data_IF_697253101857
#
_entry.id   IF_697253101857
#
_cell.length_a   1.000
_cell.length_b   1.000
_cell.length_c   1.000
_cell.angle_alpha   90.00
_cell.angle_beta   90.00
_cell.angle_gamma   90.00
#
_symmetry.space_group_name_H-M   'P 1'
#
loop_
_entity.id
_entity.type
_entity.pdbx_description
1 polymer ?
#
# COMPACT_ATOMS: atom_id res chain seq x y z
N UNK A 1 32.34 29.88 10.92
CA UNK A 1 32.43 29.20 12.61
C UNK A 1 31.00 29.34 12.66
N UNK A 2 30.01 28.86 12.08
CA UNK A 2 28.32 28.62 12.27
C UNK A 2 27.93 26.91 11.89
N UNK A 3 28.89 26.20 11.48
CA UNK A 3 28.60 24.32 11.05
C UNK A 3 29.23 24.11 12.83
N UNK A 4 29.98 24.18 13.09
CA UNK A 4 30.08 23.26 14.46
C UNK A 4 29.40 23.73 15.83
N UNK A 5 28.50 24.99 14.95
CA UNK A 5 27.51 25.35 16.12
C UNK A 5 26.21 24.65 16.32
N UNK A 6 26.00 24.78 14.87
CA UNK A 6 24.74 23.72 14.86
C UNK A 6 24.45 21.96 14.70
N UNK A 7 26.15 21.53 14.27
CA UNK A 7 26.42 20.35 14.93
C UNK A 7 25.97 19.77 16.39
N UNK A 8 26.59 21.00 17.48
CA UNK A 8 26.33 21.14 18.75
C UNK A 8 25.03 20.78 19.42
N UNK A 9 24.32 21.91 18.52
CA UNK A 9 22.92 21.70 19.09
C UNK A 9 22.34 20.52 18.49
N UNK A 10 22.54 19.97 17.65
CA UNK A 10 22.14 18.98 16.91
C UNK A 10 22.29 17.58 17.60
N UNK A 11 23.46 17.72 18.17
CA UNK A 11 23.92 16.47 19.03
C UNK A 11 23.56 16.44 20.46
N UNK A 12 22.89 18.24 20.67
CA UNK A 12 22.51 18.36 22.30
C UNK A 12 21.03 17.80 22.08
N UNK A 13 20.56 18.07 21.06
CA UNK A 13 18.73 17.26 20.84
C UNK A 13 18.88 15.96 20.85
N UNK A 14 19.76 15.43 19.50
CA UNK A 14 19.88 14.16 19.91
C UNK A 14 19.85 13.11 20.99
N UNK A 15 20.83 13.57 21.71
CA UNK A 15 21.35 12.96 23.17
C UNK A 15 19.95 13.20 24.51
N UNK A 16 19.83 14.55 24.05
CA UNK A 16 17.97 14.85 24.77
C UNK A 16 17.37 13.39 24.16
N UNK A 17 17.08 13.22 23.06
CA UNK A 17 16.32 12.61 22.27
C UNK A 17 16.25 10.91 23.03
N UNK A 18 17.64 10.63 22.69
CA UNK A 18 17.99 9.25 23.86
C UNK A 18 17.59 9.15 24.89
N UNK A 19 17.63 10.06 26.12
CA UNK A 19 17.94 10.03 27.47
C UNK A 19 16.40 10.21 28.00
N UNK A 20 15.85 10.52 26.70
CA UNK A 20 13.94 10.78 26.83
C UNK A 20 13.47 9.37 26.65
N UNK A 21 14.40 8.31 25.04
CA UNK A 21 13.95 7.03 25.02
C UNK A 21 14.52 6.00 26.31
N UNK A 22 15.37 6.69 27.11
CA UNK A 22 16.31 5.37 28.04
C UNK A 22 15.37 5.90 28.86
N UNK A 23 14.86 7.30 29.46
CA UNK A 23 14.37 7.55 30.82
C UNK A 23 12.62 7.01 30.25
N UNK A 24 11.68 6.89 29.48
CA UNK A 24 10.91 6.59 29.16
C UNK A 24 11.01 4.78 29.26
N UNK A 25 12.42 4.02 28.74
CA UNK A 25 12.17 2.82 29.29
C UNK A 25 12.83 2.49 30.41
N UNK A 26 13.25 3.56 31.22
CA UNK A 26 13.57 3.08 32.36
C UNK A 26 12.26 3.19 33.02
N UNK A 27 10.90 4.18 33.04
CA UNK A 27 9.72 4.14 33.63
C UNK A 27 9.08 3.40 33.10
N UNK A 28 8.99 2.60 32.09
CA UNK A 28 8.09 1.42 31.06
C UNK A 28 8.56 0.46 32.08
N UNK A 29 10.04 0.05 32.17
CA UNK A 29 10.76 -0.70 33.22
C UNK A 29 10.27 -0.79 34.59
N UNK A 30 10.21 0.53 35.31
CA UNK A 30 9.77 0.74 37.09
C UNK A 30 7.87 -0.14 36.74
N UNK A 31 7.51 0.62 35.45
CA UNK A 31 5.86 -0.04 35.88
C UNK A 31 5.75 -1.45 35.31
N UNK A 32 7.04 -2.43 35.18
CA UNK A 32 6.83 -3.54 35.14
C UNK A 32 6.74 -4.02 36.85
N UNK A 33 5.20 -4.31 37.14
CA UNK A 33 4.40 -4.52 38.23
C UNK A 33 4.84 -5.50 38.02
N UNK A 34 5.12 -6.26 39.13
CA UNK A 34 6.03 -7.71 39.42
C UNK A 34 5.39 -8.53 38.47
N UNK A 35 6.16 -9.65 37.78
CA UNK A 35 5.46 -11.13 37.46
C UNK A 35 5.00 -11.84 38.81
N UNK A 36 3.97 -11.48 38.85
CA UNK A 36 3.36 -12.65 40.57
C UNK A 36 2.22 -12.23 40.20
N UNK A 37 1.47 -12.68 39.08
CA UNK A 37 -0.04 -12.57 38.99
C UNK A 37 -0.32 -14.52 38.83
N UNK A 38 0.20 -14.93 39.40
CA UNK A 38 -0.65 -16.60 39.88
C UNK A 38 -1.98 -16.28 39.07
N UNK A 39 -2.34 -16.96 38.31
CA UNK A 39 -3.84 -16.63 37.81
C UNK A 39 -4.28 -17.55 38.39
N UNK A 40 -5.43 -16.88 39.29
CA UNK A 40 -6.48 -17.37 40.20
C UNK A 40 -7.99 -17.05 39.46
N UNK A 41 -8.12 -17.58 38.79
CA UNK A 41 -9.77 -17.49 38.11
C UNK A 41 -10.85 -17.13 39.65
N UNK A 42 -10.23 -16.12 40.12
CA UNK A 42 -12.06 -15.53 41.03
C UNK A 42 -12.85 -15.01 39.67
N UNK A 43 -13.58 -15.94 38.85
CA UNK A 43 -14.88 -14.78 38.46
C UNK A 43 -15.85 -13.97 39.72
N UNK A 44 -15.13 -12.98 40.03
CA UNK A 44 -16.04 -12.16 40.68
C UNK A 44 -17.01 -11.40 39.16
N UNK A 45 -18.50 -11.74 39.95
CA UNK A 45 -19.63 -11.14 38.57
C UNK A 45 -19.14 -9.62 38.98
N UNK A 46 -18.19 -9.18 37.75
CA UNK A 46 -17.95 -7.48 37.37
C UNK A 46 -19.52 -7.56 36.72
N UNK A 47 -20.14 -6.05 37.64
CA UNK A 47 -21.37 -5.76 36.67
C UNK A 47 -20.96 -4.93 35.73
N UNK A 48 -21.84 -5.29 34.82
CA UNK A 48 -21.82 -4.71 33.00
C UNK A 48 -21.47 -3.16 33.16
N UNK A 49 -21.71 -2.38 33.90
CA UNK A 49 -21.61 -0.86 34.33
C UNK A 49 -19.78 -0.87 35.19
N UNK A 50 -19.72 -1.44 35.95
CA UNK A 50 -18.16 -1.65 36.44
C UNK A 50 -17.27 -1.61 35.16
N UNK A 51 -17.42 -2.68 34.04
CA UNK A 51 -16.88 -2.86 33.02
C UNK A 51 -16.63 -2.12 32.10
N UNK A 52 -18.12 -1.25 31.80
CA UNK A 52 -17.59 0.35 31.31
C UNK A 52 -17.11 1.08 31.70
N UNK A 53 -17.17 1.35 32.68
CA UNK A 53 -16.84 2.59 33.55
C UNK A 53 -14.64 1.82 33.45
N UNK A 54 -14.20 0.53 33.41
CA UNK A 54 -13.00 0.24 33.13
C UNK A 54 -12.50 1.00 31.60
N UNK A 55 -13.35 0.26 30.72
CA UNK A 55 -13.30 0.79 29.17
C UNK A 55 -13.34 2.43 28.99
N UNK A 56 -14.15 2.80 29.69
CA UNK A 56 -14.01 4.95 29.73
C UNK A 56 -12.55 5.25 30.12
N UNK A 57 -12.29 4.48 31.40
CA UNK A 57 -10.92 4.98 31.88
C UNK A 57 -9.83 4.25 30.99
N UNK A 58 -9.71 3.56 30.64
CA UNK A 58 -8.69 2.82 28.90
C UNK A 58 -8.85 4.24 28.33
N UNK A 59 -9.87 4.15 27.50
CA UNK A 59 -10.54 4.88 26.11
C UNK A 59 -9.60 6.57 26.73
N UNK A 60 -9.97 7.00 27.72
CA UNK A 60 -9.75 8.24 28.48
C UNK A 60 -7.94 8.54 28.82
N UNK A 61 -7.15 7.31 28.76
CA UNK A 61 -5.66 7.18 28.75
C UNK A 61 -5.29 6.88 27.63
N UNK A 62 -5.56 6.53 26.16
CA UNK A 62 -5.65 6.17 24.78
C UNK A 62 -5.84 7.45 24.20
N UNK A 63 -6.60 8.67 23.94
CA UNK A 63 -6.71 9.53 23.75
C UNK A 63 -5.73 10.90 24.00
N UNK A 64 -5.07 10.72 25.45
CA UNK A 64 -4.28 11.39 25.75
C UNK A 64 -2.50 10.84 25.54
N UNK A 65 -2.63 9.26 25.21
CA UNK A 65 -1.58 9.03 24.40
C UNK A 65 -1.29 8.95 23.02
N UNK A 66 -2.35 8.82 22.24
CA UNK A 66 -2.50 9.33 20.98
C UNK A 66 -1.93 10.98 20.54
N UNK A 67 -2.37 11.70 21.40
CA UNK A 67 -2.45 12.87 21.01
C UNK A 67 -0.81 13.47 21.72
N UNK A 68 -0.09 12.71 22.56
CA UNK A 68 1.13 12.87 22.91
C UNK A 68 2.06 12.39 21.55
N UNK A 69 1.83 11.06 20.98
CA UNK A 69 2.71 10.61 19.67
C UNK A 69 2.24 11.51 18.50
N UNK A 70 1.02 12.21 18.09
CA UNK A 70 0.78 13.13 17.53
C UNK A 70 1.57 14.14 17.14
N UNK A 71 1.74 14.83 18.48
CA UNK A 71 2.89 15.80 18.45
C UNK A 71 4.22 15.57 18.26
N UNK A 72 4.28 15.06 18.93
CA UNK A 72 5.93 14.14 18.62
C UNK A 72 6.30 13.51 17.08
N UNK A 73 4.92 13.75 16.33
CA UNK A 73 4.92 12.94 15.38
C UNK A 73 4.98 15.09 14.43
N UNK A 74 4.54 15.72 14.48
CA UNK A 74 4.32 16.84 13.91
C UNK A 74 5.85 17.54 14.11
N UNK A 75 6.79 17.20 15.57
CA UNK A 75 8.14 17.51 15.54
C UNK A 75 8.85 17.17 14.61
N UNK A 76 8.49 15.73 14.28
CA UNK A 76 9.54 14.85 13.42
C UNK A 76 9.22 16.11 12.04
N UNK A 77 7.78 15.90 11.46
CA UNK A 77 7.69 16.70 10.32
C UNK A 77 8.41 17.83 10.18
N UNK A 78 8.04 18.60 11.26
CA UNK A 78 9.06 19.96 11.11
C UNK A 78 10.47 19.81 10.52
N UNK A 79 10.88 18.99 11.62
CA UNK A 79 12.43 18.88 11.20
C UNK A 79 12.73 18.26 10.04
N UNK A 80 11.86 16.77 9.36
CA UNK A 80 11.84 16.87 7.96
C UNK A 80 11.68 17.59 6.56
N UNK A 81 10.78 18.50 7.03
CA UNK A 81 10.11 19.88 5.86
C UNK A 81 11.81 20.36 6.25
N UNK A 82 12.47 20.76 7.10
CA UNK A 82 13.66 21.67 7.16
C UNK A 82 14.78 21.15 6.61
N UNK A 83 14.84 19.39 6.26
CA UNK A 83 15.80 18.77 5.94
C UNK A 83 15.82 18.40 4.53
N UNK A 84 14.41 18.58 4.00
CA UNK A 84 14.09 18.23 2.63
C UNK A 84 13.72 17.01 2.71
N UNK A 85 13.46 16.34 3.59
CA UNK A 85 13.19 14.67 3.60
C UNK A 85 11.80 14.94 3.78
N UNK A 86 11.27 13.66 2.89
CA UNK A 86 9.73 12.91 2.35
C UNK A 86 9.11 12.88 4.21
N UNK A 87 7.63 13.53 3.44
CA UNK A 87 6.88 12.79 5.32
C UNK A 87 6.76 11.38 5.41
N UNK A 88 6.59 10.83 4.36
CA UNK A 88 5.64 9.37 4.26
C UNK A 88 6.70 8.83 3.74
N UNK A 89 7.49 7.42 4.66
CA UNK A 89 8.29 6.53 4.63
C UNK A 89 7.94 5.02 5.01
N UNK A 90 7.68 4.07 3.79
CA UNK A 90 6.90 3.35 4.15
C UNK A 90 7.63 2.13 5.02
N UNK A 91 9.07 2.10 4.78
CA UNK A 91 10.14 1.68 5.32
C UNK A 91 10.22 1.53 6.91
N UNK A 92 9.55 2.90 7.36
CA UNK A 92 9.54 3.45 8.46
C UNK A 92 8.89 3.12 9.03
N UNK A 93 7.37 3.01 8.12
CA UNK A 93 6.37 2.43 9.08
C UNK A 93 6.24 1.01 9.15
N UNK A 94 7.13 0.46 8.46
CA UNK A 94 6.80 -1.20 8.91
C UNK A 94 7.88 -1.33 9.77
N UNK A 95 9.13 -1.14 10.06
CA UNK A 95 9.66 -0.66 11.32
C UNK A 95 8.81 -0.82 12.86
N UNK A 96 7.36 0.39 12.74
CA UNK A 96 6.31 0.75 13.16
C UNK A 96 5.70 -0.90 13.42
N UNK A 97 5.22 -0.90 12.36
CA UNK A 97 4.75 -2.35 12.29
C UNK A 97 4.83 -3.62 13.00
N UNK A 98 6.25 -3.72 13.10
CA UNK A 98 7.25 -5.04 13.33
C UNK A 98 7.04 -5.04 15.09
N UNK A 99 7.31 -3.63 14.90
CA UNK A 99 7.73 -3.33 16.44
C UNK A 99 6.34 -3.53 17.20
N UNK A 100 5.16 -3.29 16.47
CA UNK A 100 3.97 -3.35 17.12
C UNK A 100 3.29 -4.74 17.55
N UNK A 101 3.55 -5.63 16.45
CA UNK A 101 3.75 -7.18 16.48
C UNK A 101 4.09 -7.51 17.41
N UNK A 102 5.17 -7.10 17.62
CA UNK A 102 6.52 -7.51 18.89
C UNK A 102 5.73 -7.35 20.28
N UNK A 103 5.31 -6.12 20.54
CA UNK A 103 4.70 -6.03 22.03
C UNK A 103 3.18 -6.34 21.86
N UNK A 104 2.40 -7.18 20.53
CA UNK A 104 1.35 -7.59 21.35
C UNK A 104 1.00 -8.97 21.64
N UNK A 105 1.04 -8.48 22.52
CA UNK A 105 0.63 -10.06 23.58
C UNK A 105 -0.37 -10.41 24.14
N UNK A 106 -1.53 -9.61 23.66
CA UNK A 106 -3.19 -9.43 23.88
C UNK A 106 -4.13 -10.34 23.23
N UNK A 107 -5.40 -10.57 22.95
CA UNK A 107 -6.24 -10.66 22.22
C UNK A 107 -6.32 -10.05 21.04
N UNK A 108 -5.87 -8.65 20.41
CA UNK A 108 -5.90 -8.18 19.44
C UNK A 108 -5.20 -9.09 18.13
N UNK A 109 -5.75 -9.34 16.80
CA UNK A 109 -4.61 -9.94 15.70
C UNK A 109 -4.31 -8.53 15.22
N UNK A 110 -2.84 -9.64 14.59
CA UNK A 110 -1.92 -8.34 13.81
C UNK A 110 -2.84 -7.67 12.61
N UNK A 111 -3.57 -8.11 12.04
CA UNK A 111 -4.14 -7.66 10.98
C UNK A 111 -4.83 -5.92 11.41
N UNK A 112 -5.66 -6.54 12.49
CA UNK A 112 -6.60 -5.18 13.40
C UNK A 112 -5.43 -3.87 13.97
N UNK A 113 -4.39 -4.61 14.57
CA UNK A 113 -3.56 -3.68 15.03
C UNK A 113 -2.62 -3.03 13.92
N UNK A 114 -2.67 -3.86 12.94
CA UNK A 114 -1.72 -2.76 11.70
C UNK A 114 -2.93 -1.67 11.17
N UNK A 115 -4.06 -1.92 10.92
CA UNK A 115 -5.26 -1.41 10.67
C UNK A 115 -5.58 0.32 11.39
N UNK A 116 -5.73 -0.22 12.72
CA UNK A 116 -5.66 0.86 13.50
C UNK A 116 -4.45 1.77 13.58
N UNK A 117 -3.58 1.32 13.63
CA UNK A 117 -2.10 1.95 13.63
C UNK A 117 -1.86 3.12 11.98
N UNK A 118 -2.73 2.07 11.28
CA UNK A 118 -2.16 2.59 10.07
C UNK A 118 -3.14 4.57 10.06
N UNK A 119 -4.30 4.25 10.56
CA UNK A 119 -5.05 5.45 10.72
C UNK A 119 -4.37 6.27 11.53
N UNK A 120 -3.77 6.19 12.68
CA UNK A 120 -3.40 6.69 13.59
C UNK A 120 -1.97 7.34 12.84
N UNK A 121 -1.56 6.83 11.81
CA UNK A 121 0.00 7.04 11.16
C UNK A 121 -0.59 8.30 9.83
N UNK A 122 -1.69 7.83 9.59
CA UNK A 122 -2.21 9.24 8.47
C UNK A 122 -2.59 10.16 8.97
N UNK A 123 -3.58 9.82 10.27
CA UNK A 123 -3.68 11.36 10.71
C UNK A 123 -2.19 11.90 11.29
N UNK A 124 -1.64 11.84 11.88
CA UNK A 124 -0.70 12.23 12.02
C UNK A 124 0.32 13.03 10.69
N UNK A 125 0.17 12.14 9.70
CA UNK A 125 0.78 12.82 8.54
C UNK A 125 0.21 13.85 7.55
N UNK A 126 -1.39 13.53 7.52
CA UNK A 126 -1.87 14.79 7.68
C UNK A 126 -1.96 15.87 8.41
N UNK A 127 -1.13 15.97 9.22
CA UNK A 127 -1.13 17.26 10.53
C UNK A 127 0.16 17.82 9.81
N UNK A 128 1.59 17.20 9.64
CA UNK A 128 2.61 17.25 9.05
C UNK A 128 2.70 18.07 7.82
N UNK A 129 1.82 17.37 6.73
CA UNK A 129 1.97 17.86 5.17
C UNK A 129 0.38 17.68 4.59
N UNK A 130 -0.48 18.75 4.02
CA UNK A 130 -1.48 18.37 3.17
C UNK A 130 -0.71 17.43 2.41
N UNK A 131 -0.98 15.92 2.18
CA UNK A 131 -0.68 15.11 0.72
C UNK A 131 -1.70 14.84 0.18
N UNK A 132 -1.49 14.95 -1.39
CA UNK A 132 -2.18 14.43 -2.38
C UNK A 132 -2.01 12.82 -2.59
N UNK A 133 -2.72 12.20 -2.87
CA UNK A 133 -2.25 11.26 -3.57
C UNK A 133 -3.28 10.87 -4.74
N UNK A 134 -2.42 10.55 -5.71
CA UNK A 134 -3.37 10.66 -6.99
C UNK A 134 -3.10 9.33 -6.81
N UNK A 135 -4.33 8.91 -8.15
CA UNK A 135 -4.69 7.29 -8.46
C UNK A 135 -5.17 7.05 -9.42
N UNK A 136 -5.72 6.10 -10.17
CA UNK A 136 -6.41 5.70 -11.38
C UNK A 136 -7.92 5.44 -10.72
N UNK A 137 -8.50 6.62 -11.65
CA UNK A 137 -10.31 7.20 -10.78
C UNK A 137 -11.18 6.18 -11.76
N UNK A 138 -12.17 6.47 -11.43
CA UNK A 138 -12.74 6.98 -10.88
C UNK A 138 -12.70 6.70 -9.43
N UNK A 139 -13.53 7.48 -8.79
CA UNK A 139 -13.70 7.33 -7.36
C UNK A 139 -14.40 6.31 -6.56
N UNK A 140 -13.96 5.23 -5.32
CA UNK A 140 -14.27 4.06 -5.31
C UNK A 140 -13.88 2.60 -6.06
N UNK A 141 -13.13 2.60 -7.04
CA UNK A 141 -12.22 1.70 -7.77
C UNK A 141 -11.38 1.13 -6.77
N UNK A 142 -10.71 0.18 -7.00
CA UNK A 142 -9.63 -0.92 -6.91
C UNK A 142 -8.78 0.19 -6.23
N UNK A 143 -8.26 0.73 -6.89
CA UNK A 143 -6.64 1.55 -7.12
C UNK A 143 -6.92 2.45 -5.94
N UNK A 144 -7.96 3.24 -5.87
CA UNK A 144 -8.33 3.96 -4.61
C UNK A 144 -8.59 3.44 -3.45
N UNK A 145 -9.18 1.98 -3.31
CA UNK A 145 -8.79 1.56 -1.84
C UNK A 145 -7.40 1.08 -1.75
N UNK A 146 -6.75 0.72 -2.63
CA UNK A 146 -5.41 0.32 -2.45
C UNK A 146 -4.68 1.32 -2.13
N UNK A 147 -5.22 2.76 -2.66
CA UNK A 147 -4.04 3.96 -2.17
C UNK A 147 -4.98 4.49 -0.74
N UNK A 148 -6.18 3.82 -0.14
CA UNK A 148 -6.60 4.33 1.33
C UNK A 148 -6.11 3.20 2.11
N UNK A 149 -5.82 1.74 1.65
CA UNK A 149 -5.51 0.89 2.49
C UNK A 149 -3.50 1.02 2.59
N UNK A 150 -3.17 1.26 2.04
CA UNK A 150 -1.72 2.08 1.95
C UNK A 150 -1.78 3.14 3.07
N UNK A 151 -2.08 4.83 2.41
CA UNK A 151 -2.05 5.75 3.08
C UNK A 151 -2.97 6.14 4.19
N UNK A 152 -3.79 5.12 4.90
CA UNK A 152 -5.34 5.47 5.52
C UNK A 152 -6.15 6.00 5.04
N UNK A 153 -7.12 6.45 6.14
CA UNK A 153 -8.13 7.38 5.32
C UNK A 153 -8.20 9.10 5.27
N UNK A 154 -7.16 9.53 6.68
CA UNK A 154 -7.34 10.73 6.51
C UNK A 154 -6.72 11.84 5.41
N UNK A 155 -5.81 11.27 4.76
CA UNK A 155 -4.96 12.25 3.77
C UNK A 155 -6.40 12.47 2.70
N UNK A 156 -5.74 13.22 1.54
CA UNK A 156 -6.32 13.45 0.26
C UNK A 156 -6.29 12.79 -1.15
N UNK A 157 -7.28 12.27 -1.53
CA UNK A 157 -7.07 11.43 -2.73
C UNK A 157 -7.56 12.56 -4.05
N UNK A 158 -6.82 12.33 -5.05
CA UNK A 158 -7.43 13.05 -5.95
C UNK A 158 -7.50 11.63 -7.65
N UNK A 159 -8.76 11.45 -8.04
CA UNK A 159 -9.12 10.59 -8.83
C UNK A 159 -8.08 11.22 -9.85
N UNK A 160 -7.77 9.93 -11.39
CA UNK A 160 -6.87 10.77 -12.72
C UNK A 160 -7.40 10.09 -13.19
N UNK A 161 -8.19 10.38 -14.44
CA UNK A 161 -8.81 9.92 -15.68
C UNK A 161 -8.10 8.68 -15.91
N UNK A 162 -6.60 8.36 -16.79
CA UNK A 162 -6.05 7.58 -17.26
C UNK A 162 -4.37 6.99 -16.01
N UNK A 163 -3.85 6.31 -16.54
CA UNK A 163 -2.66 5.84 -15.99
C UNK A 163 -1.49 7.14 -15.84
N UNK A 164 -1.34 7.23 -17.23
CA UNK A 164 -0.53 8.48 -17.84
C UNK A 164 -0.73 10.02 -16.70
N UNK A 165 -1.77 10.06 -16.56
CA UNK A 165 -2.27 11.24 -16.13
C UNK A 165 -2.04 11.62 -14.16
N UNK A 166 -1.91 9.95 -13.76
CA UNK A 166 -1.33 9.68 -12.29
C UNK A 166 0.23 9.79 -12.63
N UNK A 167 1.12 9.55 -13.35
CA UNK A 167 2.66 9.66 -13.48
C UNK A 167 2.14 10.99 -13.77
N UNK A 168 2.20 12.18 -14.99
CA UNK A 168 2.28 13.64 -14.82
C UNK A 168 2.18 14.14 -13.54
N UNK A 169 0.87 13.94 -12.64
CA UNK A 169 0.60 14.82 -11.72
C UNK A 169 1.60 15.04 -10.86
N UNK A 170 2.37 13.15 -10.42
CA UNK A 170 3.43 13.45 -9.35
C UNK A 170 4.78 14.00 -10.18
N UNK A 171 5.03 14.00 -11.55
CA UNK A 171 5.91 14.94 -11.91
C UNK A 171 6.14 16.02 -11.51
N UNK A 172 4.50 16.69 -12.12
CA UNK A 172 4.42 18.17 -11.78
C UNK A 172 4.57 18.63 -10.65
N UNK A 173 4.34 17.37 -9.56
CA UNK A 173 4.21 18.01 -8.35
C UNK A 173 2.64 18.59 -7.77
N UNK A 174 1.40 18.27 -8.83
CA UNK A 174 0.06 18.23 -8.41
C UNK A 174 -0.26 17.13 -7.29
N UNK A 175 0.11 15.76 -7.25
CA UNK A 175 0.40 15.11 -6.14
C UNK A 175 1.73 14.52 -5.79
N UNK A 176 1.65 14.34 -4.74
CA UNK A 176 2.76 14.17 -3.37
C UNK A 176 3.44 12.85 -4.53
N UNK A 177 2.16 11.62 -4.30
CA UNK A 177 2.38 10.32 -4.69
C UNK A 177 1.67 10.11 -5.78
N UNK A 178 1.94 8.88 -6.36
CA UNK A 178 0.88 8.29 -7.30
C UNK A 178 0.54 6.41 -7.29
N UNK A 179 -0.71 6.35 -7.28
CA UNK A 179 -0.90 4.92 -6.63
C UNK A 179 -1.49 4.06 -8.04
N UNK A 180 -0.73 3.34 -8.78
CA UNK A 180 -1.20 2.66 -10.06
C UNK A 180 -1.13 1.03 -9.65
N UNK A 181 -2.19 0.42 -10.93
CA UNK A 181 -2.29 -1.09 -10.76
C UNK A 181 -0.57 -1.58 -11.62
N UNK A 182 -0.55 -2.20 -11.16
CA UNK A 182 0.88 -2.64 -11.94
C UNK A 182 1.02 -4.59 -12.80
N UNK A 183 -0.05 -5.09 -12.04
CA UNK A 183 -0.67 -6.76 -12.11
C UNK A 183 -1.78 -7.29 -11.41
N UNK A 184 -2.36 -8.35 -12.56
CA UNK A 184 -2.96 -8.76 -11.95
C UNK A 184 -2.89 -10.15 -11.73
N UNK A 185 -3.43 -11.10 -10.83
CA UNK A 185 -2.97 -12.61 -10.78
C UNK A 185 -3.75 -13.32 -11.88
N UNK A 186 -4.50 -13.31 -12.64
CA UNK A 186 -5.41 -13.91 -12.91
C UNK A 186 -5.48 -13.09 -14.24
N UNK A 187 -5.20 -11.74 -14.84
CA UNK A 187 -4.77 -11.23 -16.11
C UNK A 187 -3.74 -10.74 -16.82
N UNK A 188 -3.01 -10.53 -16.02
CA UNK A 188 -1.49 -10.76 -15.75
C UNK A 188 -1.57 -9.30 -15.77
N UNK A 189 -0.05 -8.31 -16.65
CA UNK A 189 0.47 -7.28 -15.91
C UNK A 189 -0.34 -6.36 -17.21
N UNK A 190 0.00 -5.14 -16.20
CA UNK A 190 -0.80 -3.85 -16.41
C UNK A 190 -0.13 -3.33 -17.98
N UNK A 191 -0.04 -3.23 -18.83
CA UNK A 191 0.59 -2.87 -19.89
C UNK A 191 1.17 -1.33 -19.98
N UNK A 192 0.00 -0.86 -19.67
CA UNK A 192 -0.05 0.72 -19.39
C UNK A 192 1.38 1.22 -18.54
N UNK A 193 0.88 0.64 -17.41
CA UNK A 193 1.77 1.25 -16.51
C UNK A 193 3.64 0.65 -16.81
N UNK A 194 3.50 -0.77 -17.37
CA UNK A 194 5.01 -1.03 -17.20
C UNK A 194 5.66 -0.33 -18.67
N UNK A 195 4.91 0.25 -19.60
CA UNK A 195 5.36 1.00 -20.63
C UNK A 195 6.05 2.82 -19.85
N UNK A 196 5.00 3.28 -19.06
CA UNK A 196 5.37 4.58 -18.31
C UNK A 196 6.58 4.77 -17.53
N UNK A 197 6.96 3.16 -16.81
CA UNK A 197 7.71 2.55 -15.63
C UNK A 197 9.18 2.86 -16.28
N UNK A 198 9.46 2.66 -17.94
CA UNK A 198 10.23 3.25 -18.79
C UNK A 198 10.98 4.06 -18.89
N UNK A 199 10.04 5.35 -19.28
CA UNK A 199 9.81 6.53 -19.31
C UNK A 199 9.84 6.93 -18.28
N UNK A 200 9.20 7.32 -17.59
CA UNK A 200 9.40 8.01 -15.83
C UNK A 200 10.72 8.21 -15.66
N UNK A 201 11.21 9.81 -14.91
CA UNK A 201 11.98 9.96 -13.74
C UNK A 201 11.31 9.41 -12.30
N UNK A 202 10.10 8.88 -11.83
CA UNK A 202 9.57 8.82 -11.19
C UNK A 202 10.37 7.54 -10.46
N UNK A 203 10.28 7.56 -8.79
CA UNK A 203 10.54 5.63 -8.75
C UNK A 203 9.64 5.34 -7.94
N UNK A 204 9.67 4.00 -7.47
CA UNK A 204 8.73 2.90 -6.93
C UNK A 204 9.05 2.80 -5.47
N UNK A 205 8.09 3.29 -4.58
CA UNK A 205 8.98 3.56 -2.89
C UNK A 205 8.10 2.43 -2.01
N UNK A 206 6.64 1.83 -2.87
CA UNK A 206 5.97 1.21 -2.39
C UNK A 206 5.21 0.35 -2.93
N UNK A 207 4.71 -0.96 -2.59
CA UNK A 207 3.40 -1.82 -3.32
C UNK A 207 2.49 -2.26 -2.32
N UNK A 208 1.53 -2.08 -3.44
CA UNK A 208 0.06 -2.35 -2.63
C UNK A 208 -0.23 -3.88 -3.06
N UNK A 209 -0.76 -5.48 -2.11
CA UNK A 209 -1.36 -6.05 -2.39
C UNK A 209 -2.79 -6.00 -2.17
N UNK A 210 -3.89 -6.01 -3.34
CA UNK A 210 -5.27 -6.02 -2.77
C UNK A 210 -6.54 -7.28 -3.29
N UNK A 211 -6.67 -7.68 -2.73
CA UNK A 211 -7.92 -8.82 -3.15
C UNK A 211 -9.20 -8.40 -3.63
N UNK A 212 -9.04 -8.87 -4.85
CA UNK A 212 -10.55 -8.03 -5.26
C UNK A 212 -11.57 -8.91 -5.10
N UNK A 213 -12.55 -8.14 -4.33
CA UNK A 213 -13.73 -8.84 -3.69
C UNK A 213 -14.62 -8.43 -4.62
N UNK A 214 -15.78 -9.34 -5.35
CA UNK A 214 -16.93 -8.75 -5.82
C UNK A 214 -18.13 -8.33 -4.91
N UNK A 215 -18.71 -7.17 -4.88
CA UNK A 215 -20.28 -7.06 -4.30
C UNK A 215 -21.31 -7.37 -5.27
N UNK A 216 -22.85 -7.34 -4.86
CA UNK A 216 -23.69 -7.12 -5.87
C UNK A 216 -24.31 -5.84 -4.97
N UNK A 217 -24.67 -4.50 -5.43
CA UNK A 217 -25.40 -3.66 -5.22
C UNK A 217 -26.89 -3.07 -5.83
N UNK A 218 -27.48 -3.03 -5.10
CA UNK A 218 -28.90 -2.83 -5.61
C UNK A 218 -29.80 -1.50 -4.39
N UNK A 219 -30.93 -0.94 -5.23
CA UNK A 219 -32.06 -0.63 -4.10
C UNK A 219 -33.05 -1.45 -3.98
N UNK A 220 -33.11 -2.50 -5.19
CA UNK A 220 -34.52 -3.48 -5.04
C UNK A 220 -33.82 -4.75 -4.67
N UNK A 221 -34.66 -5.76 -4.22
CA UNK A 221 -34.40 -6.91 -3.72
C UNK A 221 -33.53 -7.79 -4.62
N UNK A 222 -32.82 -8.98 -4.79
CA UNK A 222 -32.39 -9.88 -5.63
C UNK A 222 -33.16 -10.35 -7.00
N UNK A 223 -34.18 -10.32 -6.10
CA UNK A 223 -35.08 -11.04 -7.44
C UNK A 223 -36.22 -10.38 -8.37
N UNK A 224 -35.86 -8.92 -8.07
CA UNK A 224 -36.58 -7.86 -8.45
C UNK A 224 -35.61 -7.22 -9.31
N UNK A 225 -33.98 -7.31 -9.96
CA UNK A 225 -33.15 -7.23 -10.25
C UNK A 225 -33.08 -7.72 -11.95
N UNK A 226 -33.23 -6.76 -12.90
CA UNK A 226 -33.36 -7.28 -14.36
C UNK A 226 -32.16 -6.83 -15.50
N UNK A 227 -31.08 -5.93 -14.68
CA UNK A 227 -30.32 -5.97 -15.49
C UNK A 227 -28.81 -5.65 -14.03
N UNK A 228 -28.26 -6.18 -14.65
CA UNK A 228 -26.73 -6.21 -13.91
C UNK A 228 -25.88 -5.28 -14.58
N UNK A 229 -25.21 -4.41 -14.11
CA UNK A 229 -23.95 -3.32 -14.60
C UNK A 229 -22.69 -3.92 -13.95
N UNK A 230 -21.75 -3.27 -14.73
CA UNK A 230 -20.74 -4.01 -14.16
C UNK A 230 -19.56 -3.54 -15.43
N UNK A 231 -18.05 -3.66 -14.92
CA UNK A 231 -16.94 -3.91 -16.56
C UNK A 231 -16.88 -4.99 -16.89
N UNK A 232 -16.92 -5.01 -17.89
CA UNK A 232 -17.34 -6.61 -18.81
C UNK A 232 -16.10 -7.77 -17.69
N UNK A 233 -15.26 -7.45 -17.17
CA UNK A 233 -13.89 -8.59 -16.67
C UNK A 233 -14.78 -8.87 -15.38
N UNK A 234 -15.54 -7.94 -14.52
CA UNK A 234 -16.33 -8.18 -13.38
C UNK A 234 -17.72 -9.13 -13.66
N UNK A 235 -17.99 -8.93 -14.69
CA UNK A 235 -19.67 -9.40 -14.98
C UNK A 235 -19.00 -10.78 -14.89
N UNK A 236 -17.60 -11.67 -16.13
CA UNK A 236 -17.48 -12.45 -16.12
C UNK A 236 -16.88 -13.01 -14.82
N UNK A 237 -15.93 -12.40 -14.22
CA UNK A 237 -15.57 -13.41 -13.23
C UNK A 237 -16.78 -13.49 -12.02
N UNK A 238 -17.80 -13.14 -12.07
CA UNK A 238 -19.14 -13.19 -11.34
C UNK A 238 -20.08 -14.08 -12.43
N UNK A 239 -19.36 -14.41 -13.08
CA UNK A 239 -20.57 -15.18 -14.62
C UNK A 239 -21.30 -16.78 -13.95
N UNK A 240 -20.63 -17.38 -12.90
CA UNK A 240 -21.56 -18.59 -12.40
C UNK A 240 -22.26 -18.28 -11.32
N UNK A 241 -22.12 -16.82 -10.77
CA UNK A 241 -22.98 -16.67 -9.75
C UNK A 241 -24.26 -16.18 -10.07
N UNK A 242 -24.16 -15.12 -10.90
CA UNK A 242 -25.16 -14.48 -11.79
C UNK A 242 -25.89 -15.49 -12.54
N UNK A 243 -25.87 -16.93 -13.00
CA UNK A 243 -26.18 -17.31 -13.74
C UNK A 243 -27.43 -18.44 -12.70
N UNK A 244 -27.02 -18.57 -11.40
CA UNK A 244 -27.54 -19.37 -10.31
C UNK A 244 -28.38 -18.12 -9.66
N UNK A 245 -28.40 -17.11 -9.52
CA UNK A 245 -28.75 -16.01 -8.63
C UNK A 245 -30.17 -15.16 -10.05
N UNK A 246 -29.21 -14.89 -10.71
CA UNK A 246 -30.26 -13.85 -11.65
C UNK A 246 -30.06 -14.07 -13.09
N UNK A 247 -31.04 -15.84 -13.56
CA UNK A 247 -30.46 -16.31 -14.65
C UNK A 247 -31.53 -15.60 -15.83
N UNK A 248 -31.94 -14.63 -15.43
CA UNK A 248 -33.05 -13.79 -15.94
C UNK A 248 -32.42 -12.00 -16.66
N UNK A 249 -31.41 -11.60 -15.69
CA UNK A 249 -31.21 -10.49 -15.91
C UNK A 249 -30.41 -9.90 -17.08
N UNK A 250 -30.12 -8.71 -17.95
CA UNK A 250 -29.10 -8.74 -18.64
C UNK A 250 -28.03 -8.08 -18.13
N UNK A 251 -26.99 -8.36 -18.97
CA UNK A 251 -25.28 -8.08 -18.13
C UNK A 251 -25.13 -6.81 -19.52
N UNK A 252 -24.77 -5.73 -18.47
CA UNK A 252 -24.66 -4.52 -19.40
C UNK A 252 -23.13 -4.22 -19.05
N UNK A 253 -22.16 -4.16 -19.86
CA UNK A 253 -21.18 -3.81 -20.13
C UNK A 253 -21.34 -2.58 -19.86
N UNK A 254 -20.09 -1.80 -18.94
CA UNK A 254 -19.42 -0.08 -18.69
C UNK A 254 -18.28 -0.25 -17.97
N UNK A 255 -17.97 1.07 -18.33
CA UNK A 255 -16.50 1.47 -18.09
C UNK A 255 -15.77 1.24 -16.86
N UNK A 256 -16.43 1.14 -15.69
CA UNK A 256 -16.15 1.48 -14.74
C UNK A 256 -16.76 0.60 -13.57
N UNK A 257 -16.68 -0.34 -12.72
CA UNK A 257 -16.94 -0.97 -11.61
C UNK A 257 -17.47 -0.30 -10.23
N UNK A 258 -16.73 0.86 -10.66
CA UNK A 258 -17.39 2.26 -9.31
C UNK A 258 -18.42 3.03 -9.98
N UNK A 259 -18.26 3.11 -11.33
CA UNK A 259 -19.53 3.98 -11.98
C UNK A 259 -20.77 3.25 -11.81
N UNK A 260 -20.73 1.94 -12.04
CA UNK A 260 -21.56 1.07 -11.89
C UNK A 260 -22.60 1.44 -10.87
N UNK A 261 -22.05 1.38 -9.74
CA UNK A 261 -22.76 1.87 -8.48
C UNK A 261 -23.16 3.12 -8.12
N UNK A 262 -22.60 4.23 -8.87
CA UNK A 262 -22.47 5.68 -8.73
C UNK A 262 -23.87 5.81 -9.57
N UNK A 263 -24.24 5.35 -10.38
CA UNK A 263 -25.17 5.24 -11.00
C UNK A 263 -26.54 4.80 -10.84
N UNK A 264 -26.95 3.93 -9.65
CA UNK A 264 -27.60 3.49 -9.49
C UNK A 264 -28.61 4.38 -8.61
N UNK A 265 -30.31 4.21 -8.59
CA UNK A 265 -30.90 5.37 -8.43
C UNK A 265 -31.80 4.59 -7.67
N UNK A 266 -32.19 5.10 -6.40
CA UNK A 266 -33.25 4.60 -5.60
C UNK A 266 -34.96 4.21 -6.42
N UNK A 267 -35.33 3.14 -6.51
CA UNK A 267 -36.66 2.51 -7.03
C UNK A 267 -35.93 1.95 -8.38
N UNK A 268 -34.84 1.91 -8.95
CA UNK A 268 -34.28 1.52 -10.29
C UNK A 268 -34.53 -0.20 -10.25
N UNK A 269 -34.50 -1.23 -10.72
CA UNK A 269 -34.62 -2.63 -11.10
C UNK A 269 -33.31 -3.06 -11.39
N UNK A 270 -32.20 -1.88 -11.31
CA UNK A 270 -30.51 -2.33 -11.84
C UNK A 270 -30.04 -2.76 -10.24
N UNK A 271 -29.11 -3.80 -10.35
CA UNK A 271 -28.03 -4.38 -9.91
C UNK A 271 -26.83 -3.67 -10.32
N UNK A 272 -25.40 -3.52 -9.39
CA UNK A 272 -24.32 -2.83 -10.01
C UNK A 272 -23.27 -3.87 -9.45
N UNK A 273 -22.61 -4.77 -10.19
CA UNK A 273 -21.00 -5.02 -9.08
C UNK A 273 -19.95 -4.52 -9.27
N UNK A 274 -19.49 -4.22 -7.82
CA UNK A 274 -18.11 -3.44 -7.42
C UNK A 274 -17.80 -4.06 -6.52
N UNK A 275 -16.37 -3.31 -5.90
CA UNK A 275 -15.89 -3.42 -5.03
C UNK A 275 -16.54 -2.95 -3.83
N UNK A 276 -16.45 -3.26 -2.13
CA UNK A 276 -17.05 -3.07 -1.20
C UNK A 276 -17.04 -1.37 -0.61
N UNK A 277 -15.92 -0.96 -1.30
CA UNK A 277 -16.03 0.62 -1.16
C UNK A 277 -16.96 1.35 -1.74
N UNK A 278 -17.59 0.96 -3.14
CA UNK A 278 -18.15 1.99 -3.66
C UNK A 278 -19.75 1.77 -3.29
N UNK A 279 -20.29 0.56 -2.61
CA UNK A 279 -21.18 0.62 -1.87
C UNK A 279 -21.70 1.97 -0.45
N UNK A 280 -19.96 1.73 0.05
CA UNK A 280 -19.73 2.35 1.18
C UNK A 280 -20.03 4.19 0.73
N UNK A 281 -19.31 4.44 -0.13
CA UNK A 281 -19.11 6.08 -0.89
C UNK A 281 -19.97 6.40 -1.53
N UNK A 282 -21.05 5.43 -2.04
CA UNK A 282 -22.18 6.43 -2.77
C UNK A 282 -23.74 5.56 -2.06
N UNK A 283 -23.14 4.78 -0.94
CA UNK A 283 -24.27 4.73 0.21
C UNK A 283 -25.63 3.73 -0.78
N UNK A 284 -25.02 2.56 -1.26
CA UNK A 284 -25.84 1.73 -1.75
C UNK A 284 -25.95 0.94 -1.20
N UNK A 285 -26.84 -0.41 -0.38
CA UNK A 285 -27.26 -1.18 -0.03
C UNK A 285 -26.52 -2.42 -0.74
N UNK A 286 -25.53 -2.94 -0.14
CA UNK A 286 -25.19 -4.63 -0.58
C UNK A 286 -26.55 -5.78 -0.60
N UNK A 287 -26.76 -6.32 -1.67
CA UNK A 287 -27.20 -7.54 -1.62
C UNK A 287 -26.85 -8.71 -1.80
N UNK A 288 -25.65 -9.06 -2.07
CA UNK A 288 -24.43 -10.15 -1.85
C UNK A 288 -23.56 -9.74 -1.78
N UNK A 289 -22.43 -10.53 -1.06
CA UNK A 289 -20.94 -10.46 -1.15
C UNK A 289 -20.54 -11.36 -1.31
N UNK A 290 -18.69 -11.09 -1.60
CA UNK A 290 -18.41 -12.07 -2.19
C UNK A 290 -18.52 -13.17 -3.31
N UNK A 291 -19.13 -12.41 -4.53
CA UNK A 291 -19.86 -13.21 -5.07
C UNK A 291 -19.53 -13.91 -6.34
N UNK A 292 -17.86 -13.26 -6.60
CA UNK A 292 -16.84 -13.70 -7.45
C UNK A 292 -16.63 -15.16 -7.36
N UNK A 293 -16.51 -15.95 -9.01
CA UNK A 293 -16.38 -17.23 -8.55
C UNK A 293 -14.92 -17.90 -8.44
N UNK A 294 -14.11 -17.06 -8.54
CA UNK A 294 -12.62 -17.76 -7.86
C UNK A 294 -12.71 -16.75 -6.71
N UNK A 295 -11.74 -16.77 -6.19
CA UNK A 295 -11.37 -16.57 -4.74
C UNK A 295 -9.90 -16.32 -4.63
N UNK A 296 -9.26 -16.08 -5.20
CA UNK A 296 -7.43 -15.95 -5.17
C UNK A 296 -7.34 -14.93 -6.61
N UNK A 297 -8.11 -13.64 -6.43
CA UNK A 297 -7.83 -12.84 -7.45
C UNK A 297 -7.15 -11.65 -6.33
N UNK A 298 -5.65 -11.57 -6.98
CA UNK A 298 -4.83 -9.86 -6.07
C UNK A 298 -4.68 -9.33 -7.47
N UNK A 299 -4.84 -8.12 -6.82
CA UNK A 299 -4.02 -7.03 -7.93
C UNK A 299 -2.89 -6.57 -6.83
N UNK A 300 -1.44 -6.56 -8.09
CA UNK A 300 -0.80 -5.45 -7.07
C UNK A 300 -0.46 -3.92 -7.57
N UNK A 301 -0.60 -3.21 -6.94
CA UNK A 301 -0.40 -1.49 -7.19
C UNK A 301 0.93 -1.07 -6.31
N UNK A 302 1.55 -0.32 -7.34
CA UNK A 302 2.79 0.77 -6.98
C UNK A 302 2.58 2.20 -6.71
N UNK A 303 3.66 2.52 -5.51
CA UNK A 303 3.31 3.81 -5.61
C UNK A 303 4.45 4.57 -5.83
N UNK A 304 3.94 5.05 -6.51
CA UNK A 304 5.60 5.97 -7.17
C UNK A 304 5.82 7.47 -6.78
N UNK A 305 6.41 8.16 -6.61
CA UNK A 305 7.20 9.49 -5.91
C UNK A 305 8.34 9.34 -6.93
N UNK A 306 8.77 11.48 -6.99
CA UNK A 306 9.85 11.75 -7.29
C UNK A 306 11.08 11.82 -6.94
N UNK A 307 11.08 11.30 -5.64
CA UNK A 307 12.06 10.68 -4.44
C UNK A 307 12.25 9.34 -4.20
N UNK A 308 13.40 8.69 -4.14
CA UNK A 308 13.73 7.38 -3.52
C UNK A 308 14.05 7.56 -2.38
N UNK A 309 13.56 6.56 -1.56
CA UNK A 309 13.54 6.21 -0.27
C UNK A 309 15.03 5.70 0.68
N UNK A 310 15.75 6.33 1.70
CA UNK A 310 16.65 5.69 2.23
C UNK A 310 16.57 4.32 2.71
N UNK A 311 17.71 3.32 2.23
CA UNK A 311 17.64 1.91 3.42
C UNK A 311 17.22 2.17 4.60
N UNK A 312 16.68 0.83 5.32
CA UNK A 312 16.60 1.04 7.00
C UNK A 312 16.78 -0.38 6.98
N UNK A 313 17.74 -0.49 8.34
CA UNK A 313 18.09 -1.82 8.86
C UNK A 313 16.47 -2.39 9.68
N UNK A 314 16.51 -3.45 8.87
CA UNK A 314 15.60 -4.61 9.77
C UNK A 314 14.68 -4.89 8.73
N UNK A 315 14.36 -4.25 7.86
CA UNK A 315 13.43 -4.42 6.89
C UNK A 315 13.60 -4.98 5.70
N UNK A 316 12.75 -5.97 5.17
CA UNK A 316 13.12 -7.01 4.13
C UNK A 316 12.35 -5.83 2.66
N UNK A 317 13.61 -5.52 1.72
CA UNK A 317 13.42 -4.78 0.33
C UNK A 317 13.42 -6.07 -1.09
N UNK A 318 12.46 -5.43 -1.64
CA UNK A 318 11.98 -6.25 -3.25
C UNK A 318 12.97 -4.33 -4.18
N UNK A 319 13.55 -4.93 -4.55
CA UNK A 319 13.97 -4.15 -6.34
C UNK A 319 13.34 -4.30 -7.27
N UNK A 320 12.76 -3.52 -8.26
CA UNK A 320 12.56 -3.41 -9.72
C UNK A 320 13.68 -3.06 -10.63
N UNK A 321 13.71 -3.67 -11.68
CA UNK A 321 14.68 -3.18 -12.47
C UNK A 321 14.12 -3.16 -14.01
N UNK A 322 14.52 -2.24 -14.76
CA UNK A 322 13.97 -2.67 -16.27
C UNK A 322 15.56 -2.74 -17.18
N UNK A 323 15.94 -4.05 -17.35
CA UNK A 323 16.68 -3.99 -18.66
C UNK A 323 16.47 -3.60 -20.13
N UNK A 324 17.24 -3.38 -21.01
CA UNK A 324 17.58 -4.03 -22.68
C UNK A 324 18.45 -4.65 -22.82
N UNK A 325 18.08 -5.84 -23.84
CA UNK A 325 19.31 -6.76 -23.67
C UNK A 325 19.98 -6.82 -25.16
N UNK A 326 20.86 -6.74 -26.20
CA UNK A 326 21.47 -6.99 -27.04
C UNK A 326 20.71 -8.57 -27.65
N UNK A 327 20.05 -7.90 -29.10
CA UNK A 327 19.72 -9.56 -29.65
C UNK A 327 21.41 -10.53 -29.73
N UNK A 328 21.51 -11.55 -28.86
CA UNK A 328 22.44 -12.79 -28.91
C UNK A 328 22.36 -13.69 -28.43
N UNK A 329 22.92 -14.59 -29.28
CA UNK A 329 22.66 -15.83 -27.71
C UNK A 329 23.18 -16.17 -26.60
N UNK A 330 22.24 -16.18 -25.75
CA UNK A 330 22.60 -16.34 -24.15
C UNK A 330 22.41 -15.01 -23.13
N UNK A 331 22.40 -13.80 -24.51
CA UNK A 331 22.42 -12.46 -23.38
C UNK A 331 21.16 -12.48 -21.86
N UNK A 332 20.25 -12.92 -22.36
CA UNK A 332 19.48 -13.14 -20.92
C UNK A 332 19.79 -13.93 -19.81
N UNK A 333 20.16 -15.33 -20.43
CA UNK A 333 20.47 -16.26 -19.32
C UNK A 333 22.13 -15.42 -18.77
N UNK A 334 23.41 -14.33 -19.48
CA UNK A 334 24.44 -14.13 -19.18
C UNK A 334 23.63 -12.64 -17.74
N UNK A 335 22.37 -12.14 -18.27
CA UNK A 335 22.15 -11.36 -17.70
C UNK A 335 21.65 -11.67 -15.97
N UNK A 336 20.71 -12.94 -16.51
CA UNK A 336 20.28 -13.49 -14.97
C UNK A 336 21.42 -14.07 -14.19
N UNK A 337 22.06 -14.54 -14.77
CA UNK A 337 23.32 -15.34 -13.99
C UNK A 337 23.94 -14.69 -12.77
N UNK A 338 24.13 -13.42 -12.59
CA UNK A 338 24.83 -12.36 -12.20
C UNK A 338 24.07 -12.36 -11.10
N UNK A 339 22.58 -12.23 -10.63
CA UNK A 339 21.59 -12.88 -9.90
C UNK A 339 22.35 -13.91 -8.89
N UNK A 340 21.96 -14.95 -9.79
CA UNK A 340 22.67 -16.69 -9.21
C UNK A 340 23.66 -16.69 -8.71
N UNK A 341 24.85 -16.45 -9.15
CA UNK A 341 26.27 -16.45 -8.57
C UNK A 341 26.13 -15.80 -6.95
N UNK A 342 24.98 -15.05 -6.71
CA UNK A 342 25.26 -13.96 -5.72
C UNK A 342 23.99 -14.40 -4.19
N UNK A 343 23.44 -15.59 -5.37
CA UNK A 343 21.92 -16.29 -4.04
C UNK A 343 21.23 -15.11 -4.10
N UNK A 344 20.66 -14.02 -5.09
CA UNK A 344 19.91 -13.10 -5.19
C UNK A 344 18.30 -14.11 -5.74
N UNK A 345 17.63 -13.98 -5.28
CA UNK A 345 16.27 -14.34 -5.66
C UNK A 345 15.25 -13.43 -6.12
N UNK A 346 14.93 -13.82 -7.68
CA UNK A 346 14.36 -13.18 -8.34
C UNK A 346 12.97 -13.33 -7.91
N UNK A 347 12.01 -12.50 -8.22
CA UNK A 347 10.42 -12.76 -7.73
C UNK A 347 9.45 -12.67 -9.16
N UNK A 348 10.32 -11.96 -9.86
CA UNK A 348 9.90 -11.65 -11.35
C UNK A 348 10.26 -11.34 -12.34
N UNK A 349 10.06 -12.07 -13.78
CA UNK A 349 10.19 -11.40 -14.73
C UNK A 349 9.03 -11.20 -15.51
N UNK A 350 9.38 -10.29 -16.76
CA UNK A 350 7.95 -9.68 -17.58
C UNK A 350 8.87 -9.30 -18.50
N UNK A 351 8.79 -9.89 -20.20
CA UNK A 351 9.18 -9.37 -21.30
C UNK A 351 8.01 -8.19 -21.87
N UNK A 352 8.52 -7.12 -22.16
CA UNK A 352 7.71 -6.61 -23.07
C UNK A 352 8.26 -5.79 -24.07
N UNK A 353 7.81 -6.17 -25.22
CA UNK A 353 8.15 -5.07 -26.79
C UNK A 353 8.41 -3.75 -26.72
N UNK A 354 10.17 -3.48 -26.81
CA UNK A 354 10.26 -2.00 -26.77
C UNK A 354 9.22 -0.63 -27.46
N UNK A 355 9.16 -1.19 -28.80
CA UNK A 355 8.33 -0.58 -29.90
C UNK A 355 9.17 0.80 -30.02
N UNK A 356 10.46 0.69 -29.44
CA UNK A 356 11.46 1.39 -30.53
C UNK A 356 12.06 0.53 -31.79
N UNK A 357 11.90 -0.60 -31.80
CA UNK A 357 13.15 -1.18 -33.04
C UNK A 357 12.20 -2.79 -32.77
N UNK A 358 11.97 -2.95 -34.02
CA UNK A 358 11.31 -4.51 -33.93
C UNK A 358 12.23 -5.28 -33.70
N UNK A 359 11.63 -6.26 -32.69
CA UNK A 359 12.21 -7.40 -32.07
C UNK A 359 13.40 -7.02 -30.88
N UNK A 360 12.76 -5.61 -30.36
CA UNK A 360 13.65 -5.41 -29.40
C UNK A 360 12.86 -5.47 -27.89
N UNK A 361 13.37 -5.73 -26.86
CA UNK A 361 12.25 -6.01 -25.43
C UNK A 361 13.26 -5.65 -24.29
N UNK A 362 12.09 -5.00 -23.74
CA UNK A 362 12.35 -4.44 -22.34
C UNK A 362 11.88 -5.69 -21.08
N UNK A 363 13.06 -5.94 -20.87
CA UNK A 363 12.53 -7.20 -19.41
C UNK A 363 12.62 -6.79 -17.66
N UNK A 364 11.68 -6.62 -17.15
CA UNK A 364 10.78 -5.92 -16.42
C UNK A 364 11.63 -7.20 -15.06
N UNK A 365 12.48 -6.70 -14.16
CA UNK A 365 12.84 -7.84 -13.28
C UNK A 365 12.84 -7.03 -11.93
N UNK A 366 11.90 -7.95 -10.64
CA UNK A 366 11.90 -7.65 -9.44
C UNK A 366 12.88 -9.12 -8.40
N UNK A 367 13.63 -8.55 -7.43
CA UNK A 367 14.22 -9.72 -7.04
C UNK A 367 14.32 -8.68 -5.37
N UNK A 368 15.11 -9.62 -4.42
CA UNK A 368 14.92 -9.57 -2.80
C UNK A 368 16.18 -9.26 -2.79
N UNK A 369 15.99 -7.50 -1.81
CA UNK A 369 17.47 -7.24 -1.45
C UNK A 369 17.12 -5.76 -1.75
N UNK A 370 17.69 -4.83 -1.13
CA UNK A 370 18.02 -3.32 -1.83
C UNK A 370 18.98 -2.82 -2.21
N UNK A 371 19.05 -2.16 -3.35
CA UNK A 371 19.80 -1.57 -4.30
C UNK A 371 21.51 -1.80 -3.69
N UNK A 372 21.55 -0.61 -2.44
CA UNK A 372 22.45 -0.59 -1.48
C UNK A 372 22.95 -1.87 -0.88
N UNK A 373 22.68 -2.80 -0.57
CA UNK A 373 23.40 -3.83 -0.02
C UNK A 373 24.55 -4.46 -1.24
N UNK A 374 24.94 -5.10 -0.19
CA UNK A 374 26.73 -5.54 -0.81
C UNK A 374 26.58 -6.51 -2.03
N UNK A 375 26.82 -7.05 -2.82
CA UNK A 375 26.78 -7.77 -3.87
C UNK A 375 25.33 -7.44 -4.97
N UNK A 376 24.15 -6.89 -4.38
CA UNK A 376 23.33 -6.14 -5.07
C UNK A 376 24.17 -5.02 -6.11
N UNK A 377 25.00 -4.06 -5.64
CA UNK A 377 25.72 -2.69 -5.91
C UNK A 377 26.55 -3.66 -7.28
N UNK A 378 27.59 -5.07 -6.89
CA UNK A 378 28.03 -5.35 -8.02
C UNK A 378 27.28 -6.20 -9.32
N UNK A 379 25.87 -6.80 -8.82
CA UNK A 379 25.38 -7.48 -9.87
C UNK A 379 24.49 -6.07 -10.60
N UNK A 380 24.36 -4.89 -9.87
CA UNK A 380 23.70 -3.30 -11.04
C UNK A 380 25.32 -3.39 -11.82
N UNK A 381 26.41 -2.99 -11.44
CA UNK A 381 27.65 -3.15 -12.03
C UNK A 381 27.81 -4.15 -13.53
N UNK A 382 27.79 -4.98 -12.85
CA UNK A 382 27.88 -6.38 -14.27
C UNK A 382 27.05 -6.03 -15.33
N UNK A 383 25.17 -6.00 -15.18
CA UNK A 383 24.69 -5.24 -15.94
C UNK A 383 24.59 -4.24 -16.87
N UNK A 384 25.21 -3.30 -16.39
CA UNK A 384 25.50 -2.11 -16.89
C UNK A 384 26.14 -2.22 -17.90
N UNK A 385 27.73 -3.58 -17.94
CA UNK A 385 28.10 -3.79 -18.45
C UNK A 385 27.99 -4.84 -19.84
N UNK A 386 26.91 -5.59 -19.32
CA UNK A 386 26.25 -6.22 -20.27
C UNK A 386 24.76 -6.06 -21.13
N UNK A 387 24.12 -5.18 -20.28
CA UNK A 387 23.09 -4.57 -20.86
C UNK A 387 22.72 -3.69 -21.73
N UNK A 388 22.01 -3.16 -22.87
CA UNK A 388 22.42 -1.81 -23.41
C UNK A 388 21.06 -1.19 -22.94
N UNK A 389 20.54 -0.99 -21.97
CA UNK A 389 19.75 -0.27 -20.83
C UNK A 389 19.72 -1.08 -19.26
N UNK A 390 20.06 -0.84 -18.68
CA UNK A 390 19.72 -1.03 -17.05
C UNK A 390 18.82 0.44 -16.39
N UNK A 391 17.79 -0.01 -15.88
CA UNK A 391 17.28 1.44 -15.66
C UNK A 391 16.66 1.16 -13.95
N UNK A 392 17.01 1.77 -13.00
CA UNK A 392 16.99 0.99 -11.56
C UNK A 392 15.27 1.83 -11.23
N UNK A 393 14.32 1.23 -10.96
CA UNK A 393 12.65 1.28 -11.07
C UNK A 393 12.60 2.30 -9.44
N UNK A 394 13.29 0.89 -8.45
CA UNK A 394 12.98 1.85 -7.12
C UNK A 394 13.56 0.50 -5.89
N UNK A 395 13.74 0.39 -5.07
CA UNK A 395 13.75 -0.08 -3.83
C UNK A 395 12.84 0.02 -2.73
N UNK A 396 12.09 -0.65 -2.25
CA UNK A 396 10.90 -0.68 -1.51
C UNK A 396 10.62 -1.90 -0.36
N UNK A 397 9.65 -1.50 0.51
CA UNK A 397 9.46 -2.41 1.83
C UNK A 397 8.66 -4.31 0.79
N UNK A 398 9.18 -4.80 1.09
CA UNK A 398 8.44 -6.04 0.92
C UNK A 398 7.26 -6.55 1.33
N UNK A 399 5.95 -6.52 0.93
CA UNK A 399 5.20 -7.04 1.96
C UNK A 399 4.99 -8.47 2.57
N UNK A 400 5.15 -8.52 3.93
CA UNK A 400 4.69 -10.04 4.20
C UNK A 400 3.61 -11.08 3.63
N UNK A 401 4.23 -11.81 2.85
CA UNK A 401 3.29 -13.04 1.74
C UNK A 401 2.51 -13.56 2.94
#
# INVERSE_FOLDING_TARGET
>A
MDEKLRLHEFMEIYYGLILFEIKLDKELRKQRISSSFATTFFVENKNLESLRGEIDAIDSQIVVLLNQRVQAAVEIGRIKSELGVDPYDPAREEQVFNKLEDLNKGPLHKESMRTIYREVISASIALEKNLVIGYLGPEATYTHQAAVNNFGSTLKYRPLPDIPDVFEAVECGECDYGVVPIENSTEGAVNRSLDLLVETELTIIAQVFLEVEHSLFSFCKVDEIDEVHSKDQALAQCGEWLRRNLPKARLVPITSTAEAVKNLEPGSTFGAIAGKMAGRIYDVPTQADAIQDRKNNVTRFLVVARNALPQRDGVRYRTSLVLSLSDKIGALKNALKSFSERGINLCKIESRPSRLKAWDYYFFIDFIGHRDEEGIGEVLKELEQTCTLVKFLGSYPEEPS
#
